data_IF_722843611706
#
_entry.id   IF_722843611706
#
_cell.length_a   1.000
_cell.length_b   1.000
_cell.length_c   1.000
_cell.angle_alpha   90.00
_cell.angle_beta   90.00
_cell.angle_gamma   90.00
#
_symmetry.space_group_name_H-M   'P 1'
#
loop_
_entity.id
_entity.type
_entity.pdbx_description
1 polymer ?
#
# COMPACT_ATOMS: atom_id res chain seq x y z
N UNK A 1 -11.49 -11.44 -21.89
CA UNK A 1 -11.51 -10.73 -19.97
C UNK A 1 -10.71 -11.94 -19.29
N UNK A 2 -11.81 -13.33 -19.30
CA UNK A 2 -11.69 -14.45 -18.29
C UNK A 2 -9.99 -14.92 -18.61
N UNK A 3 -9.70 -14.71 -19.76
CA UNK A 3 -8.65 -15.82 -20.13
C UNK A 3 -7.19 -15.47 -19.61
N UNK A 4 -7.20 -13.97 -19.35
CA UNK A 4 -6.32 -12.66 -18.37
C UNK A 4 -6.71 -13.34 -16.98
N UNK A 5 -7.66 -13.59 -16.73
CA UNK A 5 -8.42 -13.85 -14.93
C UNK A 5 -7.52 -14.94 -14.97
N UNK A 6 -8.04 -16.09 -15.85
CA UNK A 6 -7.36 -17.34 -15.49
C UNK A 6 -5.75 -17.86 -15.71
N UNK A 7 -4.70 -17.18 -16.38
CA UNK A 7 -3.76 -17.30 -16.85
C UNK A 7 -2.43 -16.45 -17.13
N UNK A 8 -3.15 -15.35 -16.39
CA UNK A 8 -2.09 -14.13 -16.25
C UNK A 8 -1.03 -14.19 -15.53
N UNK A 9 -0.08 -13.86 -15.42
CA UNK A 9 1.45 -13.77 -14.55
C UNK A 9 1.87 -12.79 -14.41
N UNK A 10 2.45 -12.11 -13.12
CA UNK A 10 3.09 -11.05 -12.66
C UNK A 10 4.20 -10.42 -13.71
N UNK A 11 4.50 -9.34 -14.54
CA UNK A 11 5.35 -9.08 -15.66
C UNK A 11 6.32 -7.69 -15.36
N UNK A 12 7.33 -7.82 -15.65
CA UNK A 12 7.85 -6.48 -15.93
C UNK A 12 7.57 -5.51 -16.70
N UNK A 13 6.94 -4.45 -16.23
CA UNK A 13 6.24 -2.92 -16.88
C UNK A 13 7.33 -2.19 -17.38
N UNK A 14 8.08 -2.06 -16.54
CA UNK A 14 9.65 -1.09 -16.44
C UNK A 14 10.52 -1.53 -15.97
N UNK A 15 11.74 -0.77 -16.21
CA UNK A 15 13.22 -0.85 -15.31
C UNK A 15 13.84 0.63 -15.76
N UNK A 16 14.29 0.74 -14.53
CA UNK A 16 15.36 2.18 -14.79
C UNK A 16 16.41 2.05 -13.28
N UNK A 17 17.38 2.92 -13.42
CA UNK A 17 18.35 3.23 -12.84
C UNK A 17 18.23 4.32 -12.10
N UNK A 18 17.84 4.63 -11.09
CA UNK A 18 18.15 5.86 -10.35
C UNK A 18 18.94 6.06 -9.40
N UNK A 19 19.79 7.00 -8.95
CA UNK A 19 20.81 6.81 -8.23
C UNK A 19 21.62 5.85 -7.53
N UNK A 20 22.06 5.12 -9.47
CA UNK A 20 23.19 3.94 -9.45
C UNK A 20 22.43 2.76 -8.96
N UNK A 21 21.16 2.94 -8.70
CA UNK A 21 20.17 1.58 -8.23
C UNK A 21 19.31 1.29 -9.22
N UNK A 22 19.04 -0.45 -9.24
CA UNK A 22 18.14 -0.70 -10.47
C UNK A 22 16.74 -0.80 -9.64
N UNK A 23 15.51 -0.50 -10.64
CA UNK A 23 14.47 -0.34 -10.14
C UNK A 23 13.79 -1.18 -11.16
N UNK A 24 12.58 -1.99 -10.81
CA UNK A 24 11.65 -2.53 -11.57
C UNK A 24 10.10 -2.54 -10.86
N UNK A 25 8.99 -1.87 -12.05
CA UNK A 25 8.04 -2.43 -11.56
C UNK A 25 7.24 -3.15 -12.92
N UNK A 26 7.01 -3.97 -11.32
CA UNK A 26 5.80 -5.25 -11.82
C UNK A 26 4.40 -4.95 -11.61
N UNK A 27 3.58 -5.41 -12.54
CA UNK A 27 1.92 -5.70 -12.69
C UNK A 27 1.59 -7.06 -12.60
N UNK A 28 0.62 -7.22 -11.17
CA UNK A 28 -0.18 -7.87 -11.60
C UNK A 28 -1.40 -7.65 -12.32
N UNK A 29 -1.77 -8.23 -13.13
CA UNK A 29 -2.78 -7.68 -14.09
C UNK A 29 -4.29 -8.58 -14.10
N UNK A 30 -4.72 -7.18 -12.63
CA UNK A 30 -6.03 -7.60 -12.12
C UNK A 30 -6.59 -6.28 -12.10
N UNK A 31 -8.09 -6.10 -12.28
CA UNK A 31 -8.76 -5.08 -12.00
C UNK A 31 -9.03 -4.33 -11.02
N UNK A 32 -9.06 -2.94 -11.05
CA UNK A 32 -9.31 -2.54 -9.41
C UNK A 32 -10.47 -3.03 -8.91
N UNK A 33 -11.52 -3.51 -8.96
CA UNK A 33 -12.71 -3.77 -8.72
C UNK A 33 -12.92 -5.33 -8.37
N UNK A 34 -11.78 -6.17 -8.96
CA UNK A 34 -11.15 -7.54 -8.57
C UNK A 34 -10.83 -8.06 -7.13
N UNK A 35 -10.13 -6.26 -6.59
CA UNK A 35 -9.24 -6.78 -5.31
C UNK A 35 -10.70 -6.95 -4.67
N UNK A 36 -11.80 -6.21 -4.47
CA UNK A 36 -13.14 -6.16 -3.44
C UNK A 36 -13.82 -7.61 -3.62
N UNK A 37 -13.56 -8.25 -4.58
CA UNK A 37 -14.61 -9.58 -4.70
C UNK A 37 -13.91 -10.97 -3.96
N UNK A 38 -15.00 -11.20 -2.91
CA UNK A 38 -13.85 -12.16 -2.40
C UNK A 38 -13.68 -13.43 -2.82
N UNK A 39 -14.41 -14.00 -4.35
CA UNK A 39 -13.83 -15.08 -4.73
C UNK A 39 -12.14 -14.72 -5.85
N UNK A 40 -12.20 -13.70 -5.75
CA UNK A 40 -10.70 -13.15 -6.44
C UNK A 40 -9.52 -12.96 -5.54
N UNK A 41 -9.56 -12.79 -4.00
CA UNK A 41 -8.88 -12.75 -2.96
C UNK A 41 -7.59 -13.44 -3.52
N UNK A 42 -8.04 -14.89 -3.33
CA UNK A 42 -6.82 -16.13 -3.44
C UNK A 42 -6.31 -15.75 -4.28
N UNK A 43 -6.75 -15.83 -5.71
CA UNK A 43 -6.19 -15.96 -7.00
C UNK A 43 -5.10 -14.18 -7.14
N UNK A 44 -5.83 -13.26 -6.59
CA UNK A 44 -4.91 -12.14 -6.41
C UNK A 44 -3.60 -12.38 -5.06
N UNK A 45 -3.95 -12.60 -3.91
CA UNK A 45 -2.85 -13.09 -2.95
C UNK A 45 -1.84 -13.92 -3.13
N UNK A 46 -1.91 -14.95 -4.36
CA UNK A 46 -0.93 -15.66 -5.35
C UNK A 46 -0.20 -15.59 -5.89
N UNK A 47 -0.82 -14.64 -6.86
CA UNK A 47 -0.11 -13.60 -7.94
C UNK A 47 0.95 -12.53 -7.24
N UNK A 48 0.57 -11.77 -6.42
CA UNK A 48 1.14 -11.10 -5.58
C UNK A 48 2.63 -11.86 -4.58
N UNK A 49 2.13 -13.11 -3.93
CA UNK A 49 3.17 -13.96 -3.19
C UNK A 49 4.44 -14.52 -4.35
N UNK A 50 3.82 -14.99 -5.67
CA UNK A 50 4.97 -15.28 -6.75
C UNK A 50 5.62 -14.02 -6.94
N UNK A 51 5.14 -13.10 -6.80
CA UNK A 51 5.94 -11.83 -6.98
C UNK A 51 6.95 -11.20 -6.22
N UNK A 52 6.79 -11.99 -4.66
CA UNK A 52 7.19 -11.74 -3.54
C UNK A 52 8.85 -12.93 -3.50
N UNK A 53 8.44 -13.85 -3.42
CA UNK A 53 9.19 -15.16 -4.05
C UNK A 53 10.22 -15.21 -5.34
N UNK A 54 9.54 -14.52 -6.49
CA UNK A 54 10.54 -13.84 -7.30
C UNK A 54 11.35 -13.27 -7.03
N UNK A 55 11.25 -11.69 -6.23
CA UNK A 55 12.01 -11.16 -6.50
C UNK A 55 13.05 -11.49 -5.20
N UNK A 56 12.43 -11.97 -4.15
CA UNK A 56 13.74 -12.73 -3.43
C UNK A 56 14.55 -13.42 -3.76
N UNK A 57 14.21 -14.35 -4.71
CA UNK A 57 15.38 -15.46 -5.87
C UNK A 57 15.74 -14.52 -6.51
N UNK A 58 15.92 -13.59 -7.25
CA UNK A 58 16.23 -12.13 -7.57
C UNK A 58 17.39 -11.47 -6.76
N UNK A 59 17.33 -11.76 -5.64
CA UNK A 59 18.33 -10.98 -4.85
C UNK A 59 18.11 -9.38 -4.50
N UNK A 60 16.42 -9.01 -4.85
CA UNK A 60 16.06 -7.36 -4.80
C UNK A 60 16.26 -7.46 -2.81
N UNK A 61 16.74 -6.26 -2.65
CA UNK A 61 16.71 -5.85 -1.30
C UNK A 61 15.58 -5.64 -0.93
N UNK A 62 14.91 -4.74 -1.54
CA UNK A 62 13.62 -4.04 -0.80
C UNK A 62 12.54 -3.97 -2.38
N UNK A 63 11.06 -4.98 -1.81
CA UNK A 63 10.27 -4.60 -2.51
C UNK A 63 9.20 -3.86 -2.15
N UNK A 64 8.43 -3.12 -2.72
CA UNK A 64 6.97 -1.96 -1.95
C UNK A 64 5.69 -2.42 -2.89
N UNK A 65 4.92 -2.49 -1.82
CA UNK A 65 3.78 -3.11 -2.47
C UNK A 65 3.02 -1.88 -2.44
N UNK A 66 2.47 -1.84 -4.18
CA UNK A 66 1.50 -0.52 -4.19
C UNK A 66 0.22 -0.24 -4.05
N UNK A 67 -0.51 0.75 -4.04
CA UNK A 67 -1.98 0.91 -4.23
C UNK A 67 -3.04 -0.02 -3.48
N UNK A 68 -3.53 -0.77 -4.49
CA UNK A 68 -4.67 -2.11 -4.22
C UNK A 68 -3.72 -3.20 -3.66
N UNK A 69 -2.70 -3.29 -4.26
CA UNK A 69 -2.10 -5.01 -3.54
C UNK A 69 -1.33 -5.11 -2.65
N UNK A 70 -1.58 -3.62 -1.28
CA UNK A 70 -1.86 -3.60 0.21
C UNK A 70 -3.25 -3.46 0.65
N UNK A 71 -4.06 -3.93 0.32
CA UNK A 71 -4.97 -3.83 1.03
C UNK A 71 -5.51 -4.69 2.17
N UNK A 72 -5.94 -4.22 3.19
CA UNK A 72 -6.28 -4.60 4.79
C UNK A 72 -6.86 -5.89 4.13
N UNK A 73 -7.91 -5.82 3.64
CA UNK A 73 -9.06 -6.84 3.63
C UNK A 73 -8.54 -8.09 2.73
N UNK A 74 -7.61 -7.85 1.35
CA UNK A 74 -7.09 -8.32 1.14
C UNK A 74 -5.79 -9.34 1.37
N UNK A 75 -4.46 -8.77 2.19
CA UNK A 75 -3.42 -9.29 2.41
C UNK A 75 -3.09 -8.81 4.01
N UNK A 76 -4.00 -8.49 4.50
CA UNK A 76 -3.20 -7.93 5.96
C UNK A 76 -1.98 -6.47 5.84
N UNK A 77 -2.57 -6.05 5.04
CA UNK A 77 -1.17 -4.63 4.34
C UNK A 77 0.20 -5.27 4.29
N UNK A 78 -0.04 -6.38 3.31
CA UNK A 78 1.45 -7.31 2.77
C UNK A 78 1.82 -8.30 4.57
N UNK A 79 1.20 -8.31 5.67
CA UNK A 79 1.85 -8.95 6.82
C UNK A 79 1.44 -10.71 6.37
N UNK A 80 0.31 -10.89 5.96
CA UNK A 80 -0.21 -12.39 5.47
C UNK A 80 1.59 -12.86 4.60
N UNK A 81 1.97 -12.06 4.27
CA UNK A 81 3.05 -12.95 2.88
C UNK A 81 4.37 -12.63 3.94
N UNK A 82 4.70 -11.67 4.94
CA UNK A 82 5.70 -11.70 5.84
C UNK A 82 5.77 -13.10 6.85
N UNK A 83 4.46 -13.07 7.43
CA UNK A 83 4.12 -14.40 8.69
C UNK A 83 4.73 -15.90 8.14
N UNK A 84 4.04 -16.05 6.19
CA UNK A 84 4.34 -16.92 5.94
C UNK A 84 5.36 -17.75 5.11
N UNK A 85 6.17 -16.52 5.44
CA UNK A 85 8.02 -16.78 4.57
C UNK A 85 8.82 -16.11 5.62
N UNK A 86 8.80 -16.58 6.92
CA UNK A 86 9.71 -15.80 7.49
C UNK A 86 11.50 -15.81 7.26
N UNK A 87 11.71 -16.39 5.96
CA UNK A 87 13.00 -16.75 5.52
C UNK A 87 13.07 -15.14 4.64
N UNK A 88 12.12 -14.98 3.96
CA UNK A 88 12.46 -13.90 3.34
C UNK A 88 13.65 -12.81 3.57
N UNK A 89 14.64 -12.75 2.56
CA UNK A 89 15.63 -12.01 2.29
C UNK A 89 15.49 -10.17 1.78
N UNK A 90 14.45 -10.48 1.38
CA UNK A 90 13.58 -9.37 -0.01
C UNK A 90 13.00 -8.22 1.61
N UNK A 91 13.46 -7.29 1.93
CA UNK A 91 12.17 -6.30 2.63
C UNK A 91 10.89 -6.34 1.82
N UNK A 92 9.43 -6.74 2.33
CA UNK A 92 8.68 -6.09 2.25
C UNK A 92 7.56 -4.55 2.87
N UNK A 93 8.21 -3.60 1.99
CA UNK A 93 7.86 -2.35 2.38
C UNK A 93 6.25 -1.78 1.59
N UNK A 94 6.03 -1.12 2.80
CA UNK A 94 4.70 -0.11 2.34
C UNK A 94 5.34 1.64 2.01
N UNK A 95 4.60 1.80 1.25
CA UNK A 95 4.51 3.64 1.01
C UNK A 95 3.86 4.32 1.83
N UNK A 96 3.14 3.89 2.98
CA UNK A 96 2.40 4.58 3.77
C UNK A 96 2.80 5.83 3.95
N UNK A 97 4.45 5.91 4.84
CA UNK A 97 4.32 6.61 6.12
C UNK A 97 5.25 7.48 4.71
N UNK A 98 5.81 7.59 4.03
CA UNK A 98 6.58 7.98 2.29
C UNK A 98 5.56 8.84 2.14
N UNK A 99 4.26 8.75 1.73
CA UNK A 99 3.07 9.54 1.26
C UNK A 99 2.92 10.15 2.38
N UNK A 100 2.61 9.92 3.77
CA UNK A 100 1.87 10.90 4.65
C UNK A 100 2.88 12.06 4.52
N UNK A 101 4.56 11.81 4.66
CA UNK A 101 5.22 12.28 4.88
C UNK A 101 5.28 13.63 3.65
N UNK A 102 4.88 13.64 2.66
CA UNK A 102 5.06 14.06 1.60
C UNK A 102 3.67 14.93 1.37
N UNK A 103 2.44 14.04 1.86
CA UNK A 103 1.22 14.82 1.72
C UNK A 103 1.61 16.02 3.17
N UNK A 104 2.05 15.72 4.18
CA UNK A 104 2.30 17.18 5.01
C UNK A 104 3.58 17.91 4.93
N UNK A 105 4.20 17.62 4.21
CA UNK A 105 4.98 18.50 3.89
C UNK A 105 4.62 19.39 2.56
N UNK A 106 3.31 18.99 1.97
CA UNK A 106 2.77 19.95 0.48
C UNK A 106 1.61 20.76 1.63
N UNK A 107 1.12 20.42 2.54
CA UNK A 107 0.27 20.91 3.54
C UNK A 107 0.10 22.49 3.25
N UNK A 108 -0.39 23.54 3.41
CA UNK A 108 -0.45 25.22 3.24
C UNK A 108 -0.14 25.24 4.81
N UNK A 109 1.02 26.48 5.47
CA UNK A 109 0.66 26.50 7.04
C UNK A 109 -0.13 27.00 7.81
N UNK A 110 -1.36 27.60 6.97
CA UNK A 110 -2.19 28.37 6.75
C UNK A 110 -3.62 26.84 6.95
N UNK A 111 -3.51 25.75 7.32
CA UNK A 111 -4.32 24.48 7.19
C UNK A 111 -4.45 24.31 8.31
N UNK A 112 -5.50 24.40 9.36
CA UNK A 112 -5.56 23.98 10.79
C UNK A 112 -6.48 22.19 11.04
N UNK A 113 -6.88 21.88 10.37
CA UNK A 113 -7.80 20.93 10.47
C UNK A 113 -7.48 19.71 9.06
N UNK A 114 -7.51 18.75 9.32
CA UNK A 114 -7.50 17.38 8.64
C UNK A 114 -8.74 16.15 9.01
N UNK A 115 -9.01 16.04 7.74
CA UNK A 115 -10.66 15.29 8.22
C UNK A 115 -10.92 14.28 7.54
N UNK A 116 -11.11 12.83 7.97
CA UNK A 116 -11.12 11.44 7.40
C UNK A 116 -12.12 10.92 8.05
N UNK A 117 -12.57 10.23 7.33
CA UNK A 117 -14.02 9.22 7.52
C UNK A 117 -13.51 7.87 8.25
N UNK A 118 -12.30 7.38 7.93
CA UNK A 118 -11.52 5.99 8.18
C UNK A 118 -10.85 6.33 9.43
N UNK A 119 -11.68 5.72 10.38
CA UNK A 119 -11.16 4.95 12.24
C UNK A 119 -9.62 4.70 12.60
N UNK A 120 -9.47 3.46 11.28
CA UNK A 120 -8.40 2.63 11.62
C UNK A 120 -7.23 3.74 10.88
N UNK A 121 -7.26 3.80 9.47
CA UNK A 121 -6.58 5.19 9.07
C UNK A 121 -5.87 6.46 9.83
N UNK A 122 -7.17 6.95 10.70
CA UNK A 122 -6.49 8.09 11.91
C UNK A 122 -5.80 7.66 12.59
N UNK A 123 -5.76 6.60 13.51
CA UNK A 123 -5.01 6.20 14.42
C UNK A 123 -3.97 5.23 13.95
N UNK A 124 -3.69 5.39 12.42
CA UNK A 124 -2.35 4.67 12.27
C UNK A 124 -1.51 6.15 11.87
N UNK A 125 -2.12 6.90 11.67
CA UNK A 125 -1.82 8.20 11.11
C UNK A 125 -1.15 9.24 12.09
N UNK A 126 -2.20 8.58 13.88
CA UNK A 126 -1.46 9.74 14.69
C UNK A 126 -0.69 8.51 15.74
N UNK A 127 -0.53 7.09 15.23
CA UNK A 127 1.30 6.94 15.73
C UNK A 127 2.09 7.10 14.33
N UNK A 128 1.83 7.24 13.56
CA UNK A 128 2.82 7.35 12.58
C UNK A 128 3.63 8.92 12.51
N UNK A 129 2.12 9.99 12.60
CA UNK A 129 2.91 11.30 12.46
C UNK A 129 3.53 11.88 13.60
N UNK A 130 4.40 12.44 13.62
CA UNK A 130 5.37 13.63 14.73
C UNK A 130 4.52 14.09 15.23
N UNK A 131 5.11 13.80 16.83
CA UNK A 131 4.17 14.59 17.97
C UNK A 131 3.85 16.40 17.33
N UNK A 132 4.26 17.37 16.80
CA UNK A 132 3.96 18.29 16.60
C UNK A 132 2.93 18.52 15.12
N UNK A 133 2.42 16.85 14.68
CA UNK A 133 1.03 17.46 13.81
C UNK A 133 0.59 16.30 14.28
N UNK A 134 0.16 15.79 15.55
CA UNK A 134 -1.03 15.20 15.92
C UNK A 134 -1.92 16.15 16.05
N UNK A 135 -1.87 17.19 16.56
CA UNK A 135 -3.26 18.14 17.11
C UNK A 135 -3.99 18.88 15.61
N UNK A 136 -3.58 18.81 14.35
CA UNK A 136 -4.27 18.67 13.41
C UNK A 136 -4.82 17.50 12.88
N UNK A 137 -4.91 16.39 13.24
CA UNK A 137 -5.93 15.34 13.04
C UNK A 137 -6.64 15.80 13.51
N UNK A 138 -8.01 15.42 13.05
CA UNK A 138 -9.66 15.78 13.84
C UNK A 138 -9.90 14.02 12.95
N UNK A 139 -10.64 13.53 13.85
CA UNK A 139 -11.63 12.03 13.59
C UNK A 139 -12.66 12.30 13.52
N UNK A 140 -13.51 12.99 12.19
CA UNK A 140 -14.99 13.49 12.22
C UNK A 140 -15.82 12.34 11.97
N UNK A 141 -16.73 12.14 13.02
CA UNK A 141 -17.53 10.91 12.48
C UNK A 141 -18.83 11.35 12.06
N UNK A 142 -18.91 12.26 12.18
CA UNK A 142 -20.92 12.93 12.12
C UNK A 142 -19.98 14.10 10.91
N UNK A 143 -20.90 13.97 9.98
CA UNK A 143 -20.90 15.18 8.55
C UNK A 143 -21.62 16.46 9.15
N UNK A 144 -22.06 16.27 9.93
CA UNK A 144 -22.53 17.93 10.76
C UNK A 144 -21.14 18.72 11.51
N UNK A 145 -20.21 18.00 12.28
CA UNK A 145 -19.12 18.68 12.77
C UNK A 145 -18.47 18.71 11.39
N UNK A 146 -18.22 18.61 10.16
CA UNK A 146 -17.65 19.43 9.31
C UNK A 146 -18.14 20.76 8.92
N UNK A 147 -19.71 21.17 9.61
CA UNK A 147 -20.02 22.45 8.73
C UNK A 147 -19.50 23.66 10.01
N UNK A 148 -18.78 23.66 10.99
CA UNK A 148 -18.15 24.44 11.85
C UNK A 148 -16.58 24.77 11.23
N UNK A 149 -16.08 23.86 10.53
CA UNK A 149 -14.64 23.73 10.08
C UNK A 149 -14.86 24.90 8.51
#
# INVERSE_FOLDING_TARGET
MLMMWARSKTFLVCLYCLRGRLHQVWMVPRFGFQCFLRFAKDGINRQIELGILRSDRMGVKVLSLAALNKNEALNEIGMLFVKKHPDLTVRVVLGNTLTAAVILNQIPNDVTEMLTLSQIRFHSIQEEAPREFQHYLVHVTKYQAAKIC
#
